data_IF_012411557908
#
_entry.id   IF_012411557908
#
_cell.length_a   1.000
_cell.length_b   1.000
_cell.length_c   1.000
_cell.angle_alpha   90.00
_cell.angle_beta   90.00
_cell.angle_gamma   90.00
#
_symmetry.space_group_name_H-M   'P 1'
#
loop_
_entity.id
_entity.type
_entity.pdbx_description
1 polymer ?
#
# COMPACT_ATOMS: atom_id res chain seq x y z
N UNK A 1 86.95 9.50 27.14
CA UNK A 1 86.82 11.03 26.55
C UNK A 1 85.72 10.54 25.37
N UNK A 2 84.97 11.00 24.99
CA UNK A 2 84.12 11.08 23.73
C UNK A 2 84.45 12.57 23.65
N UNK A 3 85.29 13.07 22.82
CA UNK A 3 85.72 14.50 22.19
C UNK A 3 84.40 15.00 21.37
N UNK A 4 83.22 15.78 21.77
CA UNK A 4 82.09 16.45 21.01
C UNK A 4 83.12 17.32 20.26
N UNK A 5 83.11 16.93 18.80
CA UNK A 5 83.14 18.01 17.57
C UNK A 5 82.27 18.56 16.87
N UNK A 6 82.20 19.95 16.94
CA UNK A 6 81.45 20.79 16.45
C UNK A 6 81.24 20.98 15.09
N UNK A 7 79.57 20.82 14.45
CA UNK A 7 79.40 20.14 13.29
C UNK A 7 80.41 20.80 12.36
N UNK A 8 80.65 22.19 12.35
CA UNK A 8 81.61 22.70 11.24
C UNK A 8 82.78 22.38 11.37
N UNK A 9 83.48 22.15 12.38
CA UNK A 9 85.25 21.10 12.40
C UNK A 9 84.54 19.70 12.13
N UNK A 10 83.40 19.39 11.78
CA UNK A 10 83.15 17.97 11.16
C UNK A 10 83.34 18.47 9.61
N UNK A 11 82.38 19.41 9.05
CA UNK A 11 82.33 19.42 7.34
C UNK A 11 83.39 19.66 6.98
N UNK A 12 84.45 20.59 7.87
CA UNK A 12 86.14 20.70 7.04
C UNK A 12 86.61 19.67 7.15
N UNK A 13 86.69 18.92 8.43
CA UNK A 13 87.78 17.65 8.74
C UNK A 13 87.87 16.61 7.77
N UNK A 14 86.08 16.49 7.68
CA UNK A 14 85.50 15.51 6.63
C UNK A 14 84.13 15.60 6.46
N UNK A 15 84.52 16.30 5.21
CA UNK A 15 83.54 15.95 4.05
C UNK A 15 82.55 14.68 3.47
N UNK A 16 83.51 13.79 3.61
CA UNK A 16 83.32 12.62 3.23
C UNK A 16 82.21 11.83 3.67
N UNK A 17 81.94 11.60 5.10
CA UNK A 17 81.57 11.30 6.53
C UNK A 17 79.97 11.93 6.10
N UNK A 18 79.64 13.20 6.41
CA UNK A 18 78.87 14.22 5.84
C UNK A 18 77.95 14.11 4.64
N UNK A 19 79.04 13.51 3.48
CA UNK A 19 77.95 13.27 2.14
C UNK A 19 77.42 11.91 2.54
N UNK A 20 78.24 10.94 2.75
CA UNK A 20 77.56 9.67 3.33
C UNK A 20 76.53 9.46 4.32
N UNK A 21 76.26 10.22 5.09
CA UNK A 21 75.28 10.66 5.95
C UNK A 21 74.21 11.17 5.39
N UNK A 22 74.57 12.30 4.72
CA UNK A 22 73.17 12.93 3.59
C UNK A 22 72.79 12.05 3.07
N UNK A 23 73.76 10.78 1.82
CA UNK A 23 72.93 9.98 1.17
C UNK A 23 72.48 8.77 1.55
N UNK A 24 72.72 8.81 2.78
CA UNK A 24 71.88 7.65 3.47
C UNK A 24 70.18 8.18 4.27
N UNK A 25 70.38 9.75 4.52
CA UNK A 25 69.27 9.96 5.49
C UNK A 25 68.24 10.46 4.01
N UNK A 26 68.83 10.90 2.75
CA UNK A 26 67.98 10.86 1.56
C UNK A 26 67.31 9.74 1.36
N UNK A 27 67.77 8.96 1.12
CA UNK A 27 67.46 7.57 0.70
C UNK A 27 66.24 6.80 1.49
N UNK A 28 66.58 6.82 2.92
CA UNK A 28 65.79 6.51 4.58
C UNK A 28 64.31 7.83 3.58
N UNK A 29 64.10 9.52 3.64
CA UNK A 29 63.42 9.79 2.98
C UNK A 29 62.56 9.76 1.96
N UNK A 30 63.36 9.18 0.63
CA UNK A 30 62.65 8.66 -0.28
C UNK A 30 61.83 7.72 -0.17
N UNK A 31 61.75 6.56 0.83
CA UNK A 31 61.62 5.26 0.99
C UNK A 31 60.37 5.33 1.98
N UNK A 32 60.50 6.59 3.51
CA UNK A 32 59.58 7.19 3.71
C UNK A 32 58.50 7.30 2.43
N UNK A 33 58.38 8.64 2.19
CA UNK A 33 57.57 9.21 0.96
C UNK A 33 56.76 8.56 -0.05
N UNK A 34 58.14 7.53 -0.64
CA UNK A 34 57.49 6.41 -1.82
C UNK A 34 56.36 5.71 -0.37
N UNK A 35 56.51 4.77 0.76
CA UNK A 35 55.50 4.56 1.20
C UNK A 35 53.98 5.18 2.02
N UNK A 36 54.52 6.29 1.81
CA UNK A 36 53.21 7.45 2.56
C UNK A 36 52.51 7.36 1.31
N UNK A 37 53.17 7.59 -0.37
CA UNK A 37 52.53 7.98 -1.09
C UNK A 37 51.83 6.72 -1.71
N UNK A 38 51.92 5.95 -1.26
CA UNK A 38 51.05 4.48 -1.67
C UNK A 38 49.98 3.76 -0.84
N UNK A 39 50.48 4.22 1.04
CA UNK A 39 49.13 4.54 1.47
C UNK A 39 48.08 5.63 1.17
N UNK A 40 48.65 6.45 0.75
CA UNK A 40 47.67 7.88 0.07
C UNK A 40 46.82 7.30 -0.67
N UNK A 41 47.50 6.60 -1.92
CA UNK A 41 46.81 6.37 -2.72
C UNK A 41 45.75 5.18 -1.90
N UNK A 42 46.32 4.22 -1.12
CA UNK A 42 45.20 3.23 -0.88
C UNK A 42 44.45 3.69 0.00
N UNK A 43 44.13 4.68 1.00
CA UNK A 43 43.15 5.30 1.73
C UNK A 43 42.34 6.21 0.59
N UNK A 44 42.88 6.65 -0.76
CA UNK A 44 41.87 6.93 -1.18
C UNK A 44 40.88 6.21 -2.16
N UNK A 45 41.49 5.16 -2.21
CA UNK A 45 40.97 4.12 -3.01
C UNK A 45 39.88 3.01 -2.08
N UNK A 46 39.85 3.17 -0.56
CA UNK A 46 39.12 2.52 -0.01
C UNK A 46 37.82 3.43 0.29
N UNK A 47 38.37 4.78 0.46
CA UNK A 47 37.76 6.01 0.48
C UNK A 47 36.22 5.68 -0.68
N UNK A 48 36.87 5.26 -2.10
CA UNK A 48 36.07 5.24 -3.05
C UNK A 48 35.08 4.21 -3.27
N UNK A 49 35.75 2.78 -2.42
CA UNK A 49 34.73 2.10 -2.27
C UNK A 49 33.75 2.17 -0.80
N UNK A 50 34.12 2.53 -0.07
CA UNK A 50 33.23 3.05 0.73
C UNK A 50 32.18 3.74 0.59
N UNK A 51 32.50 4.75 -0.41
CA UNK A 51 31.20 5.63 -0.95
C UNK A 51 30.71 4.83 -1.87
N UNK A 52 30.97 3.89 -3.05
CA UNK A 52 30.17 3.34 -3.56
C UNK A 52 29.45 1.81 -3.29
N UNK A 53 30.01 1.25 -1.58
CA UNK A 53 28.99 0.20 -0.95
C UNK A 53 27.83 1.09 -0.12
N UNK A 54 28.39 2.54 0.09
CA UNK A 54 27.34 3.08 0.53
C UNK A 54 26.26 3.46 0.45
N UNK A 55 26.23 4.00 -1.71
CA UNK A 55 25.28 3.85 -1.84
C UNK A 55 24.40 3.13 -2.67
N UNK A 56 25.45 1.30 -3.36
CA UNK A 56 24.99 0.32 -3.03
C UNK A 56 23.85 0.02 -2.42
N UNK A 57 24.17 0.45 -0.69
CA UNK A 57 23.25 -0.48 0.35
C UNK A 57 22.44 -0.06 0.44
N UNK A 58 22.39 2.18 0.30
CA UNK A 58 20.89 2.32 0.39
C UNK A 58 20.37 2.33 -1.23
N UNK A 59 20.83 2.21 -1.67
CA UNK A 59 19.66 1.61 -3.34
C UNK A 59 18.85 0.19 -3.00
N UNK A 60 19.62 -0.76 -2.46
CA UNK A 60 19.11 -2.17 -2.12
C UNK A 60 17.96 -1.94 -0.95
N UNK A 61 18.09 -1.29 -0.01
CA UNK A 61 17.72 -0.86 1.12
C UNK A 61 16.24 -0.47 0.71
N UNK A 62 15.81 0.91 -0.30
CA UNK A 62 14.60 1.45 -0.86
C UNK A 62 13.77 -0.02 -1.50
N UNK A 63 14.78 -0.47 -2.01
CA UNK A 63 14.51 -2.10 -3.19
C UNK A 63 13.73 -2.50 -2.38
N UNK A 64 14.19 -2.82 -1.07
CA UNK A 64 13.79 -4.33 -0.20
C UNK A 64 12.56 -2.96 0.55
N UNK A 65 12.94 -2.42 0.82
CA UNK A 65 11.29 -2.05 1.41
C UNK A 65 10.16 -1.83 0.43
N UNK A 66 10.38 -1.15 -0.96
CA UNK A 66 9.28 -1.35 -2.31
C UNK A 66 8.96 -2.58 -1.91
N UNK A 67 9.60 -3.50 -2.30
CA UNK A 67 9.56 -4.94 -2.61
C UNK A 67 8.76 -5.40 -1.38
N UNK A 68 8.64 -5.15 -0.26
CA UNK A 68 8.49 -5.30 0.99
C UNK A 68 6.72 -4.97 0.87
N UNK A 69 6.40 -3.55 0.50
CA UNK A 69 5.19 -3.18 0.31
C UNK A 69 4.16 -4.06 -0.48
N UNK A 70 5.08 -4.07 -2.36
CA UNK A 70 4.23 -4.79 -2.64
C UNK A 70 3.88 -6.18 -2.18
N UNK A 71 4.58 -6.79 -1.31
CA UNK A 71 4.22 -8.28 -1.40
C UNK A 71 2.63 -8.25 -0.51
N UNK A 72 3.24 -7.29 0.78
CA UNK A 72 1.96 -6.68 1.75
C UNK A 72 0.73 -6.50 1.22
N UNK A 73 0.82 -5.57 0.17
CA UNK A 73 -0.19 -5.39 -0.74
C UNK A 73 -0.67 -6.37 -1.34
N UNK A 74 -0.24 -7.35 -2.01
CA UNK A 74 -0.45 -8.56 -2.50
C UNK A 74 -1.33 -9.72 -1.59
N UNK A 75 -0.85 -9.79 -0.29
CA UNK A 75 -1.43 -9.92 0.39
C UNK A 75 -2.51 -9.80 0.78
N UNK A 76 -2.53 -8.53 1.46
CA UNK A 76 -3.31 -8.22 1.90
C UNK A 76 -4.73 -8.44 0.55
N UNK A 77 -4.63 -7.94 -0.89
CA UNK A 77 -5.53 -7.83 -1.09
C UNK A 77 -6.28 -9.19 -2.05
N UNK A 78 -4.96 -10.85 -1.77
CA UNK A 78 -5.33 -11.85 -2.39
C UNK A 78 -6.48 -12.18 -0.65
N UNK A 79 -6.06 -11.86 0.80
CA UNK A 79 -7.04 -12.10 1.70
C UNK A 79 -8.48 -11.23 1.81
N UNK A 80 -8.83 -9.85 1.31
CA UNK A 80 -9.65 -9.04 0.87
C UNK A 80 -10.83 -9.30 -0.09
N UNK A 81 -10.02 -10.02 -1.19
CA UNK A 81 -10.54 -10.99 -2.25
C UNK A 81 -11.47 -11.83 -1.52
N UNK A 82 -10.95 -13.00 -0.81
CA UNK A 82 -11.47 -14.13 -0.77
C UNK A 82 -12.32 -13.83 0.65
N UNK A 83 -12.21 -12.43 1.40
CA UNK A 83 -13.55 -12.25 2.14
C UNK A 83 -14.52 -11.70 1.44
N UNK A 84 -14.15 -10.68 0.74
CA UNK A 84 -15.20 -10.44 -0.48
C UNK A 84 -15.87 -11.29 -0.96
N UNK A 85 -15.46 -12.46 -1.86
CA UNK A 85 -16.26 -13.19 -2.72
C UNK A 85 -16.88 -14.44 -1.81
N UNK A 86 -15.81 -14.72 -0.06
CA UNK A 86 -17.06 -15.65 0.48
C UNK A 86 -18.30 -14.49 1.51
N UNK A 87 -18.24 -13.17 1.06
CA UNK A 87 -19.53 -12.62 1.68
C UNK A 87 -20.61 -13.09 0.30
N UNK A 88 -21.89 -12.83 0.78
CA UNK A 88 -23.26 -13.10 0.20
C UNK A 88 -23.76 -11.62 -0.39
N UNK A 89 -22.68 -10.64 -0.74
CA UNK A 89 -22.90 -9.46 -1.08
C UNK A 89 -23.45 -9.25 -2.57
N UNK A 90 -24.03 -8.13 -3.56
CA UNK A 90 -24.31 -8.38 -4.74
C UNK A 90 -23.02 -7.96 -5.54
N UNK A 91 -22.73 -7.92 -6.65
CA UNK A 91 -21.57 -7.87 -7.42
C UNK A 91 -21.01 -6.54 -7.46
N UNK A 92 -21.97 -5.49 -7.51
CA UNK A 92 -21.74 -3.88 -7.47
C UNK A 92 -21.30 -3.83 -5.93
N UNK A 93 -21.58 -4.04 -5.07
CA UNK A 93 -20.78 -4.01 -3.71
C UNK A 93 -19.59 -4.83 -3.44
N UNK A 94 -19.49 -6.01 -3.88
CA UNK A 94 -18.14 -6.43 -4.29
C UNK A 94 -16.97 -5.67 -4.60
N UNK A 95 -17.29 -5.25 -6.03
CA UNK A 95 -16.59 -4.29 -7.00
C UNK A 95 -15.76 -3.55 -6.01
N UNK A 96 -17.03 -2.77 -5.42
CA UNK A 96 -16.68 -1.53 -4.59
C UNK A 96 -15.73 -1.65 -3.45
N UNK A 97 -15.93 -2.72 -2.69
CA UNK A 97 -14.97 -3.05 -1.69
C UNK A 97 -14.12 -3.34 -1.92
N UNK A 98 -13.26 -4.48 -3.40
CA UNK A 98 -12.27 -4.45 -3.95
C UNK A 98 -11.62 -3.09 -4.20
N UNK A 99 -12.51 -2.21 -5.33
CA UNK A 99 -11.78 -0.85 -5.49
C UNK A 99 -11.46 -0.16 -4.02
N UNK A 100 -11.79 0.04 -3.58
CA UNK A 100 -11.79 1.21 -2.14
C UNK A 100 -10.46 0.45 -1.17
N UNK A 101 -9.85 -0.82 -1.41
CA UNK A 101 -8.88 -1.44 -0.39
C UNK A 101 -7.99 -1.76 -1.57
N UNK A 102 -7.84 -1.47 -2.74
CA UNK A 102 -7.04 -1.58 -3.87
C UNK A 102 -5.55 -1.39 -3.63
N UNK A 103 -5.30 -0.47 -2.53
CA UNK A 103 -3.64 -0.08 -1.96
C UNK A 103 -3.64 0.17 -0.53
N UNK A 104 -4.60 -1.10 0.21
CA UNK A 104 -4.52 -1.74 1.10
C UNK A 104 -3.62 -2.26 1.93
N UNK A 105 -2.17 -2.14 2.39
CA UNK A 105 -0.95 -2.72 2.84
C UNK A 105 -1.39 -3.68 3.75
N UNK A 106 -2.63 -3.97 4.31
CA UNK A 106 -3.04 -5.08 5.35
C UNK A 106 -5.13 -5.09 5.17
N UNK A 107 -5.00 -6.34 5.47
CA UNK A 107 -6.61 -6.85 5.13
C UNK A 107 -7.42 -6.36 6.49
N UNK A 108 -6.89 -5.57 7.40
CA UNK A 108 -7.28 -4.80 8.32
C UNK A 108 -8.77 -4.18 7.97
N UNK A 109 -9.79 -4.34 8.86
CA UNK A 109 -10.84 -3.65 8.59
C UNK A 109 -12.09 -3.80 7.83
N UNK A 110 -11.05 -4.82 6.81
CA UNK A 110 -12.37 -5.75 5.55
C UNK A 110 -13.80 -5.97 5.95
N UNK A 111 -13.90 -6.98 7.07
CA UNK A 111 -14.75 -7.28 8.10
C UNK A 111 -15.62 -6.39 8.34
N UNK A 112 -15.33 -5.55 8.99
CA UNK A 112 -16.13 -4.32 9.38
C UNK A 112 -16.83 -3.65 7.99
N UNK A 113 -15.85 -3.56 7.05
CA UNK A 113 -16.70 -2.83 5.65
C UNK A 113 -17.74 -3.96 5.28
N UNK A 114 -17.23 -5.41 5.30
CA UNK A 114 -18.23 -6.23 4.83
C UNK A 114 -19.87 -6.65 5.76
N UNK A 115 -19.36 -6.02 6.97
CA UNK A 115 -20.84 -6.35 7.57
C UNK A 115 -21.53 -4.92 7.57
N UNK A 116 -20.81 -3.48 7.04
CA UNK A 116 -21.15 -2.71 7.10
C UNK A 116 -22.44 -2.32 5.78
N UNK A 117 -22.05 -2.82 4.55
CA UNK A 117 -22.36 -3.15 3.66
C UNK A 117 -23.27 -3.85 3.60
N UNK A 118 -23.20 -5.26 4.40
CA UNK A 118 -24.59 -5.97 4.23
C UNK A 118 -25.42 -4.86 5.31
N UNK A 119 -25.22 -4.45 6.46
CA UNK A 119 -26.28 -3.87 6.78
C UNK A 119 -26.97 -2.53 5.77
N UNK A 120 -26.48 -2.11 5.30
CA UNK A 120 -27.02 -1.20 4.33
C UNK A 120 -27.76 -1.53 3.56
N UNK A 121 -27.34 -2.75 2.92
CA UNK A 121 -28.19 -3.28 1.85
C UNK A 121 -29.48 -4.11 2.54
N UNK A 122 -29.55 -4.45 3.94
CA UNK A 122 -31.02 -5.32 5.06
C UNK A 122 -31.92 -3.82 4.77
N UNK A 123 -31.11 -2.64 5.32
CA UNK A 123 -32.08 -1.79 5.39
C UNK A 123 -32.18 -1.04 3.85
N UNK A 124 -31.67 -1.03 2.97
CA UNK A 124 -32.46 -0.33 1.91
C UNK A 124 -33.37 -1.87 1.00
N UNK A 125 -33.03 -2.55 1.52
CA UNK A 125 -34.06 -4.16 1.09
C UNK A 125 -35.51 -3.71 1.97
N UNK A 126 -35.30 -2.97 3.14
CA UNK A 126 -36.64 -3.34 4.21
C UNK A 126 -37.21 -1.55 3.93
N UNK A 127 -36.54 -1.01 3.44
CA UNK A 127 -37.08 0.72 2.83
C UNK A 127 -37.79 0.59 1.49
N UNK A 128 -37.41 -0.69 0.98
CA UNK A 128 -37.78 -0.79 -0.35
C UNK A 128 -39.03 -2.12 -0.82
N UNK A 129 -39.56 -2.36 0.24
CA UNK A 129 -40.60 -2.81 1.28
C UNK A 129 -41.44 -2.07 1.52
N UNK A 130 -41.91 -1.34 0.32
CA UNK A 130 -43.33 -0.57 0.54
C UNK A 130 -44.50 -1.50 0.90
N UNK A 131 -44.84 -1.49 1.76
CA UNK A 131 -45.86 -2.02 2.21
C UNK A 131 -47.25 -1.86 2.11
N UNK A 132 -47.64 -3.00 1.40
CA UNK A 132 -49.20 -2.83 0.57
C UNK A 132 -49.04 -2.38 -1.71
N UNK A 133 -47.70 -2.52 -1.43
CA UNK A 133 -47.55 -3.08 -2.94
C UNK A 133 -47.12 -4.12 -3.91
N UNK A 134 -46.64 -4.70 -3.19
CA UNK A 134 -46.30 -6.37 -3.39
C UNK A 134 -47.40 -7.53 -3.63
N UNK A 135 -48.19 -8.10 -4.05
CA UNK A 135 -48.55 -9.26 -3.73
C UNK A 135 -49.88 -9.41 -2.91
N UNK A 136 -50.85 -8.57 -3.45
CA UNK A 136 -52.16 -9.04 -3.38
C UNK A 136 -52.23 -10.22 -4.38
N UNK A 137 -52.29 -11.28 -3.98
CA UNK A 137 -52.67 -12.50 -5.08
C UNK A 137 -54.24 -12.09 -5.41
N UNK A 138 -54.63 -11.88 -6.75
CA UNK A 138 -56.18 -11.37 -6.94
C UNK A 138 -57.07 -12.46 -6.44
N UNK A 139 -57.66 -11.39 -5.18
CA UNK A 139 -58.58 -12.62 -4.81
C UNK A 139 -60.15 -12.45 -5.30
N UNK A 140 -60.32 -13.12 -6.37
CA UNK A 140 -61.12 -12.27 -7.57
C UNK A 140 -62.63 -11.95 -6.59
N UNK A 141 -62.83 -13.00 -5.40
CA UNK A 141 -64.35 -12.36 -5.12
C UNK A 141 -64.32 -11.45 -4.19
N UNK A 142 -62.97 -11.02 -3.27
CA UNK A 142 -62.77 -9.93 -2.79
C UNK A 142 -62.95 -8.35 -3.47
N UNK A 143 -61.86 -8.64 -4.38
CA UNK A 143 -61.78 -7.54 -5.75
C UNK A 143 -62.85 -7.14 -5.98
N UNK A 144 -63.77 -8.01 -6.08
CA UNK A 144 -64.88 -8.13 -7.01
C UNK A 144 -66.06 -7.47 -5.79
N UNK A 145 -66.25 -7.86 -4.60
CA UNK A 145 -66.85 -7.65 -3.63
C UNK A 145 -66.50 -5.96 -3.35
N UNK A 146 -65.36 -5.63 -3.21
CA UNK A 146 -64.74 -4.19 -3.22
C UNK A 146 -65.04 -3.42 -4.34
N UNK A 147 -65.64 -3.89 -5.45
CA UNK A 147 -65.76 -3.21 -6.74
C UNK A 147 -67.44 -3.09 -6.77
N UNK A 148 -68.29 -4.02 -6.48
CA UNK A 148 -69.27 -4.21 -5.75
C UNK A 148 -70.06 -3.19 -5.17
N UNK A 149 -69.44 -2.60 -4.19
CA UNK A 149 -69.10 -1.86 -2.38
C UNK A 149 -69.24 -0.26 -3.61
N UNK A 150 -68.07 0.16 -4.28
CA UNK A 150 -67.72 0.84 -5.37
C UNK A 150 -68.65 1.84 -5.59
N UNK A 151 -69.38 0.37 -6.76
CA UNK A 151 -70.49 1.26 -7.89
C UNK A 151 -71.43 1.44 -6.62
N UNK A 152 -71.70 0.50 -6.12
CA UNK A 152 -73.33 1.50 -4.86
C UNK A 152 -72.67 2.36 -4.55
N UNK A 153 -71.66 3.14 -3.88
CA UNK A 153 -71.56 4.24 -3.58
C UNK A 153 -71.51 5.64 -4.96
N UNK A 154 -70.82 4.89 -5.54
CA UNK A 154 -70.34 6.06 -6.77
C UNK A 154 -71.97 6.21 -7.57
N UNK A 155 -72.54 5.33 -7.52
CA UNK A 155 -74.02 5.05 -8.59
C UNK A 155 -75.24 4.94 -7.62
N UNK A 156 -75.50 5.24 -6.49
CA UNK A 156 -76.57 5.15 -5.83
C UNK A 156 -78.21 4.16 -6.81
N UNK A 157 -78.04 5.43 -7.04
CA UNK A 157 -79.58 4.82 -8.78
C UNK A 157 -79.28 3.84 -9.34
N UNK A 158 -78.27 2.99 -9.65
CA UNK A 158 -78.16 1.41 -10.03
C UNK A 158 -79.63 0.71 -9.45
N UNK A 159 -79.47 -0.28 -9.67
CA UNK A 159 -80.39 -1.65 -9.15
C UNK A 159 -79.14 -2.72 -9.28
N UNK A 160 -78.91 -3.47 -8.26
CA UNK A 160 -78.31 -4.62 -8.00
C UNK A 160 -77.72 -5.20 -9.07
N UNK A 161 -78.97 -5.65 -10.16
CA UNK A 161 -78.63 -6.29 -11.47
C UNK A 161 -77.60 -5.44 -12.40
N UNK A 162 -77.82 -4.18 -12.35
CA UNK A 162 -77.12 -3.44 -13.03
C UNK A 162 -75.68 -3.25 -12.42
N UNK A 163 -75.18 -3.34 -11.21
CA UNK A 163 -74.45 -3.25 -10.64
C UNK A 163 -73.34 -4.51 -10.86
N UNK A 164 -74.20 -5.72 -10.66
CA UNK A 164 -73.53 -7.11 -10.56
C UNK A 164 -73.38 -7.25 -12.13
N UNK A 165 -74.36 -6.81 -13.48
CA UNK A 165 -73.52 -6.91 -14.79
C UNK A 165 -72.31 -5.96 -15.11
N UNK A 166 -71.95 -4.34 -14.48
CA UNK A 166 -70.86 -3.46 -14.54
C UNK A 166 -69.73 -4.43 -14.00
N UNK A 167 -69.99 -5.37 -12.90
CA UNK A 167 -68.72 -5.83 -12.05
C UNK A 167 -68.55 -7.06 -13.17
N UNK A 168 -69.59 -7.85 -13.62
CA UNK A 168 -68.56 -9.30 -14.16
C UNK A 168 -68.75 -8.99 -15.39
N UNK A 169 -69.22 -8.32 -16.09
CA UNK A 169 -68.96 -7.71 -17.52
C UNK A 169 -69.12 -8.85 -18.28
N UNK A 170 -69.97 -8.62 -19.05
CA UNK A 170 -71.12 -9.85 -20.19
C UNK A 170 -70.36 -11.39 -19.84
#
# INVERSE_FOLDING_TARGET
DIDLIELETLKEKRPDLIKAVEAKVRDEIQLEVKHKMELEERVTELEGQITDLTTERDDLKTKITEAEKEKAKAEAQATIKEAVDKAELPNAAKERLIERFKDAESADGIVEAIQSEVDYIAKLSEAGKVKGFGGSQPNAEKDREALKESFKRMHPEWTDAQIETAVSGR
#
